data_IF_429526991780
#
_entry.id   IF_429526991780
#
_cell.length_a   1.000
_cell.length_b   1.000
_cell.length_c   1.000
_cell.angle_alpha   90.00
_cell.angle_beta   90.00
_cell.angle_gamma   90.00
#
_symmetry.space_group_name_H-M   'P 1'
#
loop_
_entity.id
_entity.type
_entity.pdbx_description
1 polymer ?
#
# COMPACT_ATOMS: atom_id res chain seq x y z
N UNK A 1 9.81 -18.17 11.98
CA UNK A 1 11.30 -16.80 11.46
C UNK A 1 11.05 -16.21 9.83
N UNK A 2 10.62 -17.22 9.68
CA UNK A 2 10.97 -16.39 7.84
C UNK A 2 9.34 -15.63 7.66
N UNK A 3 8.49 -16.87 8.25
CA UNK A 3 7.18 -15.83 7.76
C UNK A 3 6.92 -15.09 8.88
N UNK A 4 7.15 -14.82 9.85
CA UNK A 4 7.00 -13.61 11.00
C UNK A 4 7.93 -12.46 10.50
N UNK A 5 9.10 -12.67 10.01
CA UNK A 5 10.35 -11.61 9.20
C UNK A 5 9.37 -11.04 8.41
N UNK A 6 8.47 -11.87 7.35
CA UNK A 6 8.07 -11.25 6.05
C UNK A 6 6.97 -10.39 6.67
N UNK A 7 6.16 -10.67 7.46
CA UNK A 7 4.80 -9.99 7.96
C UNK A 7 5.33 -8.76 8.67
N UNK A 8 6.68 -8.91 9.36
CA UNK A 8 6.61 -7.66 9.97
C UNK A 8 7.46 -6.61 9.09
N UNK A 9 8.35 -7.17 7.94
CA UNK A 9 8.63 -5.63 7.07
C UNK A 9 7.78 -5.81 6.07
N UNK A 10 6.31 -6.54 5.92
CA UNK A 10 5.59 -5.89 5.42
C UNK A 10 4.79 -4.59 6.18
N UNK A 11 4.75 -4.49 6.93
CA UNK A 11 4.19 -3.92 8.35
C UNK A 11 5.06 -2.65 7.85
N UNK A 12 6.40 -2.56 8.24
CA UNK A 12 7.08 -1.75 8.47
C UNK A 12 7.54 -1.02 7.22
N UNK A 13 7.26 -1.57 5.68
CA UNK A 13 7.49 -1.16 4.52
C UNK A 13 6.12 0.05 4.24
N UNK A 14 4.72 -0.54 4.29
CA UNK A 14 3.70 0.24 4.74
C UNK A 14 3.52 1.48 5.28
N UNK A 15 3.95 0.65 6.60
CA UNK A 15 4.00 2.27 7.47
C UNK A 15 5.14 3.68 7.29
N UNK A 16 6.54 2.77 6.35
CA UNK A 16 7.33 4.17 5.78
C UNK A 16 6.84 4.41 4.18
N UNK A 17 5.80 3.92 3.52
CA UNK A 17 5.32 4.53 2.43
C UNK A 17 4.30 5.13 2.68
N UNK A 18 3.75 5.53 3.99
CA UNK A 18 2.82 6.13 3.85
C UNK A 18 3.45 7.64 4.48
N UNK A 19 4.07 7.59 5.17
CA UNK A 19 5.18 9.12 5.58
C UNK A 19 6.91 9.20 5.68
N UNK A 20 7.07 9.99 4.53
CA UNK A 20 8.31 10.79 4.61
C UNK A 20 9.33 10.75 5.21
N UNK A 21 8.53 11.18 6.81
CA UNK A 21 9.18 11.32 7.72
C UNK A 21 9.88 9.76 8.83
N UNK A 22 8.49 8.87 8.77
CA UNK A 22 9.02 7.81 9.68
C UNK A 22 10.08 7.48 8.38
N UNK A 23 9.78 7.21 7.11
CA UNK A 23 10.97 6.78 6.23
C UNK A 23 12.82 7.00 6.15
N UNK A 24 12.57 8.65 6.61
CA UNK A 24 14.10 9.09 7.53
C UNK A 24 14.69 8.64 8.29
N UNK A 25 14.02 8.07 9.46
CA UNK A 25 14.47 7.69 10.48
C UNK A 25 13.52 5.98 11.01
N UNK A 26 13.81 5.44 9.63
CA UNK A 26 13.87 4.01 9.80
C UNK A 26 14.32 3.07 10.95
N UNK A 27 15.37 3.11 11.31
CA UNK A 27 16.10 2.58 11.99
C UNK A 27 15.09 2.45 13.65
N UNK A 28 14.74 3.79 14.00
CA UNK A 28 14.52 4.74 15.65
C UNK A 28 13.11 3.77 15.30
N UNK A 29 12.30 4.03 14.08
CA UNK A 29 11.06 3.74 14.08
C UNK A 29 10.99 2.06 14.25
N UNK A 30 11.55 1.07 14.00
CA UNK A 30 11.88 -0.46 13.90
C UNK A 30 11.90 -0.64 15.23
N UNK A 31 12.97 -0.10 16.13
CA UNK A 31 13.34 -0.18 16.96
C UNK A 31 11.74 -0.26 18.08
N UNK A 32 10.99 1.24 17.84
CA UNK A 32 9.94 0.93 18.50
C UNK A 32 8.94 0.40 18.73
N UNK A 33 8.85 -0.27 17.28
CA UNK A 33 7.87 -1.27 16.64
C UNK A 33 8.31 -2.49 17.57
N UNK A 34 9.02 -3.14 17.64
CA UNK A 34 10.09 -4.27 17.91
C UNK A 34 9.87 -3.95 19.88
N UNK A 35 9.38 -2.89 20.72
CA UNK A 35 9.23 -2.78 21.63
C UNK A 35 7.89 -2.67 21.98
N UNK A 36 6.88 -2.30 21.24
CA UNK A 36 5.79 -2.75 20.86
C UNK A 36 5.30 -3.99 21.28
N UNK A 37 5.96 -4.80 20.22
CA UNK A 37 5.87 -6.29 20.06
C UNK A 37 5.86 -6.59 21.30
N UNK A 38 7.30 -7.28 21.51
CA UNK A 38 7.35 -7.51 23.26
C UNK A 38 6.46 -7.07 24.10
N UNK A 39 6.29 -6.05 24.20
CA UNK A 39 4.88 -5.67 25.20
C UNK A 39 4.11 -6.88 25.06
N UNK A 40 3.54 -6.17 24.01
CA UNK A 40 2.24 -6.84 23.62
C UNK A 40 2.10 -8.60 23.60
N UNK A 41 3.24 -9.18 23.39
CA UNK A 41 3.52 -10.74 23.67
C UNK A 41 3.87 -11.29 25.33
N UNK A 42 4.20 -10.32 26.18
CA UNK A 42 3.90 -10.77 27.24
C UNK A 42 2.85 -11.46 27.55
N UNK A 43 1.61 -11.36 27.47
CA UNK A 43 0.43 -11.79 27.88
C UNK A 43 0.18 -13.54 27.51
N UNK A 44 1.11 -13.34 25.76
CA UNK A 44 1.12 -14.59 25.34
C UNK A 44 2.29 -15.82 26.40
N UNK A 45 3.29 -15.03 26.72
CA UNK A 45 4.12 -16.00 27.33
C UNK A 45 3.54 -16.90 28.83
N UNK A 46 2.63 -16.15 29.70
CA UNK A 46 2.37 -15.98 30.87
C UNK A 46 1.70 -17.99 30.95
N UNK A 47 1.37 -18.15 31.93
CA UNK A 47 0.48 -19.15 32.48
C UNK A 47 -0.37 -19.54 32.05
N UNK A 48 -1.43 -18.58 32.03
CA UNK A 48 -2.77 -17.59 30.99
C UNK A 48 -2.68 -17.75 29.14
N UNK A 49 -1.07 -18.28 28.84
CA UNK A 49 -0.98 -17.80 27.26
C UNK A 49 -2.05 -19.05 26.56
N UNK A 50 -1.82 -20.12 27.04
CA UNK A 50 -3.03 -21.00 26.27
C UNK A 50 -3.88 -20.69 26.54
N UNK A 51 -4.77 -19.95 26.82
CA UNK A 51 -6.13 -19.08 26.95
C UNK A 51 -6.29 -18.25 26.31
N UNK A 52 -4.89 -17.06 26.22
CA UNK A 52 -4.90 -15.64 25.69
C UNK A 52 -4.91 -15.86 24.32
N UNK A 53 -3.77 -16.85 23.79
CA UNK A 53 -3.45 -17.20 22.02
C UNK A 53 -5.05 -16.97 21.76
N UNK A 54 -5.34 -18.54 21.75
CA UNK A 54 -7.06 -18.94 21.43
C UNK A 54 -7.63 -18.30 21.00
N UNK A 55 -7.69 -17.16 22.36
CA UNK A 55 -8.99 -16.16 22.24
C UNK A 55 -8.31 -15.39 21.73
N UNK A 56 -7.21 -14.36 21.36
CA UNK A 56 -6.72 -13.59 20.40
C UNK A 56 -6.77 -14.41 19.06
N UNK A 57 -6.46 -15.03 18.58
CA UNK A 57 -6.60 -16.18 17.11
C UNK A 57 -8.44 -15.98 17.08
N UNK A 58 -9.38 -16.34 17.89
CA UNK A 58 -10.19 -16.46 16.71
C UNK A 58 -11.07 -14.81 16.96
N UNK A 59 -10.77 -14.35 18.21
CA UNK A 59 -11.64 -12.90 18.12
C UNK A 59 -11.06 -11.95 17.65
N UNK A 60 -9.93 -12.01 17.69
CA UNK A 60 -8.65 -10.84 16.85
C UNK A 60 -8.37 -10.69 15.61
N UNK A 61 -7.92 -12.19 15.45
CA UNK A 61 -7.37 -12.30 13.54
C UNK A 61 -8.64 -12.80 12.57
N UNK A 62 -8.84 -14.00 12.81
CA UNK A 62 -9.92 -14.36 11.94
C UNK A 62 -10.77 -13.91 11.05
N UNK A 63 -11.83 -12.78 12.06
CA UNK A 63 -12.80 -12.23 11.29
C UNK A 63 -12.50 -10.99 11.02
N UNK A 64 -11.38 -10.20 11.47
CA UNK A 64 -10.60 -9.05 11.09
C UNK A 64 -9.83 -8.93 9.75
N UNK A 65 -8.88 -10.45 9.75
CA UNK A 65 -8.64 -10.64 8.02
C UNK A 65 -9.83 -11.03 7.16
N UNK A 66 -10.69 -11.41 7.31
CA UNK A 66 -11.40 -11.90 6.14
C UNK A 66 -12.14 -10.36 5.67
N UNK A 67 -12.78 -9.78 6.93
CA UNK A 67 -13.43 -8.49 6.57
C UNK A 67 -12.27 -7.62 5.50
N UNK A 68 -11.19 -7.77 6.12
CA UNK A 68 -10.33 -6.50 4.78
C UNK A 68 -9.95 -7.44 3.68
N UNK A 69 -9.98 -8.68 3.66
CA UNK A 69 -9.86 -9.00 2.39
C UNK A 69 -11.28 -8.89 1.63
N UNK A 70 -12.43 -9.14 1.91
CA UNK A 70 -13.52 -8.97 1.58
C UNK A 70 -13.68 -7.15 0.60
N UNK A 71 -13.33 -6.85 1.83
CA UNK A 71 -13.10 -4.94 1.87
C UNK A 71 -12.21 -4.91 -0.18
N UNK A 72 -11.34 -5.46 -0.02
CA UNK A 72 -10.54 -5.11 -0.57
C UNK A 72 -10.30 -6.13 -2.15
N UNK A 73 -11.40 -7.36 -1.88
CA UNK A 73 -11.44 -7.88 -3.11
C UNK A 73 -13.13 -7.26 -3.87
N UNK A 74 -14.13 -7.05 -2.88
CA UNK A 74 -14.89 -5.63 -3.61
C UNK A 74 -14.66 -4.60 -4.02
N UNK A 75 -13.47 -4.08 -3.82
CA UNK A 75 -12.85 -2.53 -3.65
C UNK A 75 -12.28 -3.14 -5.31
N UNK A 76 -11.06 -3.90 -5.65
CA UNK A 76 -10.37 -4.81 -6.86
C UNK A 76 -11.47 -5.01 -8.26
N UNK A 77 -12.77 -5.87 -7.47
CA UNK A 77 -13.21 -6.70 -8.76
C UNK A 77 -14.46 -5.36 -9.03
N UNK A 78 -15.14 -4.61 -8.05
CA UNK A 78 -16.48 -4.05 -8.75
C UNK A 78 -16.02 -2.32 -8.74
N UNK A 79 -14.98 -1.68 -7.72
CA UNK A 79 -15.03 -0.24 -7.94
C UNK A 79 -13.57 -0.28 -8.93
N UNK A 80 -12.67 -1.08 -9.07
CA UNK A 80 -11.80 -0.82 -9.80
C UNK A 80 -12.10 -1.32 -11.53
N UNK A 81 -12.51 -2.28 -11.36
CA UNK A 81 -13.27 -3.35 -12.32
C UNK A 81 -12.16 -4.51 -12.70
N UNK A 82 -12.68 -5.61 -13.44
CA UNK A 82 -11.75 -6.25 -14.25
C UNK A 82 -11.37 -6.18 -14.98
N UNK A 83 -12.03 -5.29 -15.92
CA UNK A 83 -11.33 -5.07 -17.41
C UNK A 83 -10.19 -4.18 -16.99
N UNK A 84 -10.18 -3.52 -16.46
CA UNK A 84 -8.81 -2.72 -15.73
C UNK A 84 -7.89 -2.80 -15.29
N UNK A 85 -8.34 -4.23 -14.33
CA UNK A 85 -7.19 -4.87 -13.94
C UNK A 85 -6.39 -5.67 -14.58
N UNK A 86 -7.50 -6.27 -15.97
CA UNK A 86 -7.18 -7.06 -16.61
C UNK A 86 -5.95 -6.25 -17.72
N UNK A 87 -6.05 -4.85 -18.12
CA UNK A 87 -5.16 -4.17 -18.34
C UNK A 87 -3.63 -4.19 -17.59
N UNK A 88 -3.79 -3.46 -16.63
CA UNK A 88 -2.65 -3.52 -15.66
C UNK A 88 -1.48 -4.65 -15.52
N UNK A 89 -2.28 -5.57 -15.62
CA UNK A 89 -1.73 -7.08 -15.55
C UNK A 89 -0.89 -7.36 -17.16
N UNK A 90 -1.63 -7.03 -18.12
CA UNK A 90 -1.02 -6.44 -19.59
C UNK A 90 0.24 -5.81 -19.66
N UNK A 91 0.31 -4.84 -19.10
CA UNK A 91 1.23 -3.60 -18.99
C UNK A 91 2.22 -3.91 -18.12
N UNK A 92 2.25 -4.70 -17.27
CA UNK A 92 3.25 -5.56 -16.32
C UNK A 92 3.88 -6.69 -16.91
N UNK A 93 3.35 -7.69 -17.45
CA UNK A 93 3.57 -9.04 -18.21
C UNK A 93 3.44 -8.95 -19.20
N UNK A 94 3.48 -8.06 -19.95
CA UNK A 94 3.11 -8.22 -21.66
C UNK A 94 2.15 -8.75 -22.52
N UNK A 95 1.33 -9.40 -21.56
CA UNK A 95 0.06 -10.75 -22.70
C UNK A 95 -1.42 -10.37 -21.45
N UNK A 96 -2.37 -10.37 -22.07
CA UNK A 96 -3.68 -10.75 -21.47
C UNK A 96 -4.06 -11.89 -20.54
N UNK A 97 -4.27 -12.06 -19.68
CA UNK A 97 -4.80 -13.10 -18.63
C UNK A 97 -5.69 -13.41 -19.29
N UNK A 98 -5.97 -15.12 -19.35
CA UNK A 98 -6.99 -15.75 -20.19
C UNK A 98 -8.21 -15.75 -19.37
N UNK A 99 -9.51 -16.41 -19.97
CA UNK A 99 -11.05 -16.07 -19.34
C UNK A 99 -10.96 -16.73 -18.28
N UNK A 100 -10.48 -17.73 -18.35
CA UNK A 100 -10.15 -18.59 -16.98
C UNK A 100 -9.78 -17.73 -15.24
N UNK A 101 -9.10 -16.72 -15.98
CA UNK A 101 -8.22 -15.89 -15.02
C UNK A 101 -9.25 -14.95 -14.41
N UNK A 102 -9.99 -14.55 -15.55
CA UNK A 102 -11.08 -13.44 -15.40
C UNK A 102 -12.33 -14.13 -15.02
N UNK A 103 -12.80 -14.83 -15.15
CA UNK A 103 -14.31 -15.98 -14.34
C UNK A 103 -13.64 -15.69 -13.19
N UNK A 104 -12.26 -16.57 -12.70
CA UNK A 104 -12.26 -16.46 -11.74
C UNK A 104 -11.65 -15.41 -10.66
N UNK A 105 -11.55 -13.87 -11.04
CA UNK A 105 -11.50 -12.45 -10.53
C UNK A 105 -13.05 -12.87 -10.00
N UNK A 106 -13.60 -12.97 -11.11
CA UNK A 106 -15.24 -12.41 -10.86
C UNK A 106 -15.78 -13.30 -9.78
N UNK A 107 -15.77 -14.56 -9.89
CA UNK A 107 -16.14 -15.54 -8.71
C UNK A 107 -15.38 -15.49 -7.65
N UNK A 108 -13.89 -14.84 -6.70
CA UNK A 108 -13.55 -14.82 -5.90
C UNK A 108 -13.96 -13.76 -4.86
N UNK A 109 -14.41 -12.16 -5.18
CA UNK A 109 -15.49 -11.48 -3.84
C UNK A 109 -16.35 -12.22 -3.53
N UNK A 110 -17.18 -13.17 -4.38
CA UNK A 110 -18.72 -14.19 -4.18
C UNK A 110 -18.23 -14.81 -3.46
N UNK A 111 -17.49 -15.92 -3.48
CA UNK A 111 -16.97 -16.72 -2.73
C UNK A 111 -16.45 -16.63 -0.86
N UNK A 112 -15.50 -15.39 -1.36
CA UNK A 112 -14.91 -15.06 0.12
C UNK A 112 -16.17 -14.26 0.93
N UNK A 113 -17.15 -13.19 0.44
CA UNK A 113 -18.34 -12.65 1.00
C UNK A 113 -19.22 -13.51 1.34
N UNK A 114 -19.59 -14.69 1.09
CA UNK A 114 -20.26 -15.90 1.49
C UNK A 114 -19.82 -16.52 2.51
N UNK A 115 -18.17 -16.90 2.75
CA UNK A 115 -17.44 -17.33 3.43
C UNK A 115 -17.94 -16.18 4.63
N UNK A 116 -17.27 -15.02 4.75
CA UNK A 116 -17.52 -13.51 5.73
C UNK A 116 -19.04 -13.87 6.27
N UNK A 117 -19.77 -13.87 5.61
CA UNK A 117 -21.49 -14.12 5.97
C UNK A 117 -21.62 -14.79 7.29
N UNK A 118 -21.10 -16.26 6.83
CA UNK A 118 -21.28 -17.39 7.48
C UNK A 118 -20.61 -17.75 8.66
N UNK A 119 -19.18 -16.70 8.98
CA UNK A 119 -18.36 -17.08 9.86
C UNK A 119 -18.85 -16.10 10.82
N UNK A 120 -19.51 -15.11 10.27
CA UNK A 120 -20.30 -14.16 11.31
C UNK A 120 -21.62 -14.41 11.46
N UNK A 121 -22.52 -15.10 11.21
CA UNK A 121 -23.12 -16.24 11.75
C UNK A 121 -23.09 -16.89 12.71
N UNK A 122 -22.03 -17.90 12.42
CA UNK A 122 -21.26 -18.84 13.37
C UNK A 122 -21.13 -18.49 14.79
N UNK A 123 -20.21 -16.96 14.37
CA UNK A 123 -19.58 -16.03 15.68
C UNK A 123 -20.65 -15.51 16.65
N UNK A 124 -22.21 -15.53 16.40
CA UNK A 124 -22.81 -14.84 17.05
C UNK A 124 -23.61 -16.59 17.86
N UNK A 125 -23.66 -17.51 17.66
CA UNK A 125 -24.09 -18.29 18.29
C UNK A 125 -23.68 -19.17 19.36
N UNK A 126 -22.56 -19.34 19.78
CA UNK A 126 -22.17 -20.03 20.93
C UNK A 126 -20.40 -18.77 21.72
N UNK A 127 -20.40 -18.68 23.03
CA UNK A 127 -18.99 -18.38 23.96
C UNK A 127 -18.02 -19.60 23.66
N UNK A 128 -16.70 -19.21 22.89
CA UNK A 128 -15.90 -19.92 22.64
C UNK A 128 -15.65 -20.84 23.92
N UNK A 129 -15.35 -22.22 23.74
CA UNK A 129 -15.41 -23.55 24.98
C UNK A 129 -14.16 -24.11 24.39
N UNK A 130 -13.25 -24.18 25.58
CA UNK A 130 -12.25 -24.69 25.48
C UNK A 130 -12.39 -26.08 26.00
N UNK A 131 -11.81 -27.32 25.40
CA UNK A 131 -11.97 -28.41 26.85
C UNK A 131 -11.52 -28.15 28.14
N UNK A 132 -12.77 -28.06 28.77
CA UNK A 132 -12.39 -28.32 30.40
C UNK A 132 -12.25 -26.71 30.58
N UNK A 133 -12.48 -25.53 29.80
CA UNK A 133 -12.99 -24.61 30.08
C UNK A 133 -13.61 -24.09 29.32
N UNK A 134 -14.56 -23.27 30.13
CA UNK A 134 -15.39 -21.94 29.67
C UNK A 134 -15.50 -20.59 29.63
N UNK A 135 -15.45 -19.92 28.65
CA UNK A 135 -15.22 -18.87 29.02
C UNK A 135 -16.03 -17.87 29.62
N UNK A 136 -15.35 -16.47 30.50
CA UNK A 136 -16.53 -15.83 31.53
C UNK A 136 -17.14 -14.74 30.21
N UNK A 137 -18.51 -14.39 30.85
CA UNK A 137 -19.33 -13.63 30.01
C UNK A 137 -18.42 -12.15 29.72
N UNK A 138 -17.77 -11.96 30.91
CA UNK A 138 -16.82 -10.24 30.06
C UNK A 138 -16.18 -10.91 29.38
N UNK A 139 -15.68 -11.95 28.83
CA UNK A 139 -14.48 -12.06 27.58
C UNK A 139 -14.95 -11.68 26.39
N UNK A 140 -16.63 -12.58 26.39
CA UNK A 140 -17.17 -11.80 24.87
C UNK A 140 -17.35 -10.99 24.87
N UNK A 141 -17.44 -10.02 26.20
CA UNK A 141 -17.85 -8.41 25.57
C UNK A 141 -16.28 -7.94 24.70
N UNK A 142 -15.04 -8.20 25.46
CA UNK A 142 -14.00 -7.83 24.98
C UNK A 142 -13.65 -8.54 23.60
N UNK A 143 -14.29 -9.78 23.73
CA UNK A 143 -13.83 -10.53 21.79
C UNK A 143 -15.13 -9.62 21.15
N UNK A 144 -15.99 -9.20 21.19
CA UNK A 144 -16.68 -8.27 20.65
C UNK A 144 -16.36 -6.87 19.91
N UNK A 145 -15.41 -6.37 21.16
CA UNK A 145 -14.65 -4.70 21.16
C UNK A 145 -13.70 -5.28 19.78
N UNK A 146 -12.79 -5.83 20.80
CA UNK A 146 -11.88 -5.98 19.44
C UNK A 146 -12.33 -6.57 18.11
N UNK A 147 -13.79 -7.26 17.47
CA UNK A 147 -13.93 -7.50 16.40
C UNK A 147 -14.47 -5.86 16.12
N UNK A 148 -15.25 -5.36 16.54
CA UNK A 148 -15.83 -4.49 16.32
C UNK A 148 -14.71 -2.76 15.90
N UNK A 149 -13.35 -3.04 16.99
CA UNK A 149 -12.32 -2.17 16.50
C UNK A 149 -11.54 -2.03 14.91
N UNK A 150 -11.57 -3.23 14.96
CA UNK A 150 -10.74 -3.50 13.37
C UNK A 150 -12.16 -3.34 11.97
N UNK A 151 -13.72 -3.51 12.45
CA UNK A 151 -14.38 -3.48 11.29
C UNK A 151 -14.70 -1.69 11.23
N UNK A 152 -14.65 -0.79 12.38
CA UNK A 152 -14.66 0.30 12.41
C UNK A 152 -13.72 1.40 12.03
N UNK A 153 -12.43 0.63 12.15
CA UNK A 153 -11.21 1.26 11.40
C UNK A 153 -11.45 1.93 9.19
N UNK A 154 -11.98 0.79 8.73
CA UNK A 154 -12.18 1.18 7.71
C UNK A 154 -13.37 2.61 7.00
N UNK A 155 -14.47 2.33 7.92
CA UNK A 155 -15.40 3.67 8.06
C UNK A 155 -14.68 4.69 8.51
N UNK A 156 -13.66 4.74 9.36
CA UNK A 156 -13.26 5.89 10.47
C UNK A 156 -11.96 6.62 9.07
N UNK A 157 -11.57 5.52 8.48
CA UNK A 157 -10.91 6.32 7.58
C UNK A 157 -11.39 7.07 6.30
N UNK A 158 -12.58 6.45 6.08
CA UNK A 158 -13.26 7.15 5.16
C UNK A 158 -13.72 8.31 5.24
N UNK A 159 -13.89 8.12 6.97
CA UNK A 159 -15.21 9.28 7.68
C UNK A 159 -13.68 10.53 7.89
N UNK A 160 -12.39 10.22 7.95
CA UNK A 160 -11.35 10.84 7.90
C UNK A 160 -10.53 11.55 6.60
N UNK A 161 -10.52 11.08 5.72
CA UNK A 161 -10.79 11.18 4.38
C UNK A 161 -11.72 12.44 4.34
N UNK A 162 -13.13 12.36 4.39
CA UNK A 162 -14.32 12.96 3.67
C UNK A 162 -14.10 14.33 4.92
N UNK A 163 -13.59 14.27 6.46
CA UNK A 163 -13.55 15.92 7.18
C UNK A 163 -12.46 16.45 6.18
N UNK A 164 -11.53 15.98 5.97
CA UNK A 164 -10.32 16.72 5.22
C UNK A 164 -10.58 17.51 4.20
N UNK A 165 -11.43 16.54 3.17
CA UNK A 165 -11.79 16.93 2.03
C UNK A 165 -12.95 18.31 2.58
N UNK A 166 -12.53 19.90 1.92
CA UNK A 166 -13.03 20.71 1.64
C UNK A 166 -13.79 20.69 0.65
N UNK A 167 -15.43 20.38 0.52
CA UNK A 167 -16.08 20.05 -0.14
C UNK A 167 -17.59 19.37 0.20
N UNK A 168 -18.39 19.70 -1.01
CA UNK A 168 -20.11 19.03 -0.62
C UNK A 168 -19.87 17.42 -0.87
N UNK A 169 -20.88 16.46 0.14
CA UNK A 169 -20.44 14.90 0.32
C UNK A 169 -20.73 14.55 -1.01
N UNK A 170 -21.82 15.05 -1.78
CA UNK A 170 -21.54 14.50 -3.69
C UNK A 170 -20.24 14.75 -4.24
N UNK A 171 -19.47 15.37 -4.28
CA UNK A 171 -18.23 16.03 -5.42
C UNK A 171 -16.92 15.22 -5.08
N UNK A 172 -17.23 15.31 -3.28
CA UNK A 172 -15.81 14.64 -2.60
C UNK A 172 -16.20 12.89 -2.82
N UNK A 173 -17.40 12.65 -3.01
CA UNK A 173 -17.53 10.94 -3.12
C UNK A 173 -17.51 10.72 -4.38
N UNK A 174 -17.80 11.72 -5.32
CA UNK A 174 -16.92 11.06 -6.96
C UNK A 174 -15.72 11.51 -6.96
N UNK A 175 -15.06 12.43 -6.60
CA UNK A 175 -13.21 13.03 -6.22
C UNK A 175 -12.58 11.67 -5.78
N UNK A 176 -13.54 10.83 -4.08
CA UNK A 176 -12.51 9.95 -4.15
C UNK A 176 -12.66 8.23 -4.91
N UNK A 177 -13.68 7.96 -5.49
CA UNK A 177 -13.71 7.30 -6.42
C UNK A 177 -12.76 7.01 -7.33
N UNK A 178 -12.32 5.77 -7.51
CA UNK A 178 -10.93 5.96 -8.64
C UNK A 178 -11.71 6.26 -10.39
N UNK A 179 -11.48 6.97 -10.70
CA UNK A 179 -12.59 7.78 -11.96
C UNK A 179 -11.65 8.59 -12.69
N UNK A 180 -10.53 9.12 -12.43
CA UNK A 180 -9.68 10.06 -13.20
C UNK A 180 -7.77 9.71 -12.92
N UNK A 181 -7.03 9.05 -12.08
CA UNK A 181 -6.06 9.08 -12.16
C UNK A 181 -5.11 8.50 -13.32
N UNK A 182 -6.14 8.01 -13.73
CA UNK A 182 -6.22 6.86 -15.44
C UNK A 182 -5.90 7.83 -16.30
N UNK A 183 -6.36 8.64 -16.64
CA UNK A 183 -6.37 9.28 -17.73
C UNK A 183 -5.00 10.43 -17.26
N UNK A 184 -4.14 10.72 -16.77
CA UNK A 184 -3.15 11.23 -15.84
C UNK A 184 -2.06 10.38 -16.48
N UNK A 185 -2.04 9.68 -16.81
CA UNK A 185 -0.97 8.11 -16.46
C UNK A 185 -0.97 8.11 -18.55
N UNK A 186 -1.96 8.12 -19.61
CA UNK A 186 -2.34 7.73 -20.31
C UNK A 186 -1.77 8.39 -21.68
N UNK A 187 -1.89 9.75 -20.59
CA UNK A 187 -0.98 11.02 -21.88
C UNK A 187 -0.04 10.47 -22.44
N UNK A 188 0.81 9.84 -21.74
CA UNK A 188 2.29 9.26 -22.25
C UNK A 188 2.46 8.19 -22.76
N UNK A 189 1.17 7.73 -23.40
CA UNK A 189 1.52 6.36 -23.82
C UNK A 189 0.75 6.10 -25.47
N UNK A 190 0.56 7.21 -26.35
CA UNK A 190 -0.22 7.26 -27.36
C UNK A 190 0.86 7.11 -28.61
N UNK A 191 1.03 6.16 -29.05
CA UNK A 191 1.22 6.14 -30.42
C UNK A 191 2.79 5.99 -31.19
N UNK A 192 3.01 4.04 -31.20
CA UNK A 192 3.32 3.56 -32.15
C UNK A 192 3.38 2.17 -32.53
N UNK A 193 2.28 2.23 -33.56
CA UNK A 193 1.19 1.20 -33.90
C UNK A 193 2.64 0.89 -35.37
N UNK A 194 4.01 0.56 -35.68
CA UNK A 194 4.43 0.36 -36.41
C UNK A 194 5.37 -0.64 -36.61
N UNK A 195 5.80 -1.24 -35.15
CA UNK A 195 6.81 -2.43 -35.25
C UNK A 195 6.00 -3.50 -35.77
N UNK A 196 5.74 -3.53 -37.17
CA UNK A 196 5.45 -4.94 -38.16
C UNK A 196 6.05 -4.44 -39.70
N UNK A 197 7.15 -5.33 -39.47
CA UNK A 197 7.82 -5.35 -40.95
C UNK A 197 9.05 -4.72 -40.87
N UNK A 198 10.06 -4.70 -39.80
CA UNK A 198 11.37 -4.73 -40.52
C UNK A 198 12.72 -6.24 -39.90
N UNK A 199 12.97 -6.47 -40.56
CA UNK A 199 13.67 -7.75 -40.95
C UNK A 199 15.23 -7.90 -40.09
N UNK A 200 15.82 -9.18 -40.10
CA UNK A 200 17.25 -9.57 -39.66
C UNK A 200 18.48 -8.19 -40.33
N UNK A 201 17.95 -7.66 -40.79
CA UNK A 201 19.10 -6.46 -40.99
C UNK A 201 19.69 -5.21 -40.52
N UNK A 202 18.92 -4.91 -39.25
CA UNK A 202 19.50 -3.68 -38.65
C UNK A 202 20.18 -4.16 -37.58
N UNK A 203 20.14 -5.29 -37.14
CA UNK A 203 21.57 -5.72 -36.11
C UNK A 203 22.67 -5.82 -36.48
N UNK A 204 22.70 -5.49 -37.58
CA UNK A 204 24.47 -5.32 -38.05
C UNK A 204 24.56 -3.97 -38.46
N UNK A 205 23.79 -2.82 -38.17
CA UNK A 205 24.14 -1.15 -38.25
C UNK A 205 24.36 -1.11 -37.23
N UNK A 206 23.57 -1.48 -35.93
CA UNK A 206 23.48 -1.34 -34.76
C UNK A 206 24.77 -1.50 -34.26
N UNK A 207 26.09 -2.56 -34.63
CA UNK A 207 26.96 -3.46 -33.97
C UNK A 207 28.00 -2.08 -34.67
N UNK A 208 27.81 -1.52 -35.72
CA UNK A 208 29.08 -0.79 -36.21
C UNK A 208 28.69 0.63 -36.13
N UNK A 209 27.76 0.88 -35.64
CA UNK A 209 27.14 2.44 -34.80
C UNK A 209 27.93 2.52 -33.59
N UNK A 210 27.92 1.32 -32.89
CA UNK A 210 28.14 0.96 -31.33
C UNK A 210 29.93 0.99 -31.35
N UNK A 211 30.40 0.45 -32.39
CA UNK A 211 32.05 0.32 -32.60
C UNK A 211 32.61 1.93 -32.71
N UNK A 212 31.68 3.13 -33.37
CA UNK A 212 31.86 4.05 -33.70
C UNK A 212 31.75 5.00 -32.64
N UNK A 213 30.60 4.60 -31.95
CA UNK A 213 30.28 5.55 -30.64
C UNK A 213 31.41 5.35 -29.38
N UNK A 214 31.86 3.53 -29.43
CA UNK A 214 33.24 3.43 -28.51
C UNK A 214 34.76 4.36 -28.42
N UNK A 215 34.96 4.88 -29.98
CA UNK A 215 36.21 5.50 -30.30
C UNK A 215 36.13 6.96 -29.83
N UNK A 216 34.70 7.57 -30.31
CA UNK A 216 34.19 8.61 -29.66
C UNK A 216 34.20 9.26 -28.27
N UNK A 217 33.64 8.00 -27.19
CA UNK A 217 33.76 8.28 -25.76
C UNK A 217 34.81 8.07 -24.58
N UNK A 218 36.00 8.15 -25.72
CA UNK A 218 37.56 8.48 -25.11
C UNK A 218 37.76 9.91 -24.85
N UNK A 219 37.20 10.85 -26.20
CA UNK A 219 37.46 12.46 -25.52
C UNK A 219 36.38 13.19 -25.14
N UNK A 220 34.96 12.42 -24.46
CA UNK A 220 34.03 13.81 -24.02
C UNK A 220 33.83 12.71 -22.28
N UNK A 221 35.28 13.61 -21.99
CA UNK A 221 35.03 13.32 -20.24
C UNK A 221 35.24 14.72 -19.53
N UNK A 222 34.41 15.80 -20.11
CA UNK A 222 34.73 17.14 -18.81
C UNK A 222 33.28 17.75 -18.86
N UNK A 223 31.88 18.03 -19.62
CA UNK A 223 31.03 18.34 -19.86
C UNK A 223 29.33 18.13 -19.37
N UNK A 224 29.42 16.71 -18.80
CA UNK A 224 28.00 16.51 -18.69
C UNK A 224 27.53 16.54 -17.21
N UNK A 225 28.31 16.84 -16.20
CA UNK A 225 28.37 16.63 -15.00
C UNK A 225 27.90 18.33 -14.29
N UNK A 226 27.62 19.02 -15.25
CA UNK A 226 26.76 20.28 -14.62
C UNK A 226 25.55 21.05 -14.66
N UNK A 227 25.39 20.13 -15.74
CA UNK A 227 23.66 20.54 -16.28
C UNK A 227 22.59 19.68 -15.10
N UNK A 228 23.12 18.34 -14.24
CA UNK A 228 22.17 18.02 -13.61
C UNK A 228 22.19 18.54 -12.30
N UNK A 229 22.80 19.28 -11.83
CA UNK A 229 22.84 20.23 -10.76
C UNK A 229 22.08 21.21 -10.43
N UNK A 230 21.80 22.00 -11.68
CA UNK A 230 20.91 22.65 -11.72
C UNK A 230 19.51 22.58 -11.53
N UNK A 231 19.05 21.30 -12.09
CA UNK A 231 17.38 21.32 -12.27
C UNK A 231 16.99 20.70 -10.83
N UNK A 232 18.77 19.94 -10.36
CA UNK A 232 18.10 19.14 -8.64
C UNK A 232 17.57 20.87 -7.43
N UNK A 233 18.81 22.06 -7.76
CA UNK A 233 18.21 22.94 -6.96
C UNK A 233 16.94 24.16 -7.30
N UNK A 234 16.63 23.77 -8.78
CA UNK A 234 15.16 23.96 -8.95
C UNK A 234 14.29 23.49 -7.91
N UNK A 235 14.00 22.47 -8.12
CA UNK A 235 13.38 21.50 -7.72
C UNK A 235 13.08 21.38 -6.25
N UNK A 236 14.34 21.88 -5.41
CA UNK A 236 14.35 21.85 -4.19
C UNK A 236 13.62 23.21 -3.70
N UNK A 237 14.02 24.45 -4.23
CA UNK A 237 13.08 26.01 -3.87
C UNK A 237 11.68 25.83 -3.98
N UNK A 238 11.49 25.18 -5.02
CA UNK A 238 9.62 25.15 -5.33
C UNK A 238 8.97 24.38 -3.87
N UNK A 239 9.74 23.47 -3.54
CA UNK A 239 9.17 22.85 -2.35
C UNK A 239 9.40 23.45 -0.86
N UNK A 240 9.98 24.28 -0.78
CA UNK A 240 10.81 25.14 0.59
C UNK A 240 9.45 26.49 0.65
N UNK A 241 9.03 26.82 -0.46
CA UNK A 241 7.59 28.27 -0.82
C UNK A 241 6.61 27.42 -0.46
N UNK A 242 6.22 26.70 -0.79
CA UNK A 242 4.99 25.91 0.05
C UNK A 242 5.05 25.54 2.04
N UNK A 243 5.94 25.28 2.15
CA UNK A 243 6.25 24.93 3.63
C UNK A 243 5.94 26.85 4.58
N UNK A 244 6.28 28.17 3.95
CA UNK A 244 6.22 28.85 4.16
C UNK A 244 4.78 30.14 3.97
N UNK A 245 3.71 29.12 4.33
CA UNK A 245 2.20 29.38 4.30
C UNK A 245 1.75 29.84 5.58
N UNK A 246 2.25 28.93 6.65
CA UNK A 246 1.82 28.79 7.52
C UNK A 246 2.72 29.44 8.99
N UNK A 247 2.66 30.49 9.59
CA UNK A 247 3.03 31.08 11.27
C UNK A 247 4.29 30.83 11.12
N UNK A 248 4.67 31.93 11.29
CA UNK A 248 5.55 32.63 12.68
C UNK A 248 6.12 31.72 13.81
N UNK A 249 7.32 32.01 12.90
CA UNK A 249 8.58 32.61 14.46
C UNK A 249 10.04 32.51 14.23
N UNK A 250 10.73 33.40 14.19
CA UNK A 250 12.13 34.00 15.19
C UNK A 250 12.98 32.90 15.05
N UNK A 251 14.39 33.49 14.38
CA UNK A 251 15.63 32.66 14.12
C UNK A 251 16.09 32.46 12.86
N UNK A 252 16.71 32.85 12.03
CA UNK A 252 18.40 33.19 12.29
C UNK A 252 18.51 34.62 11.18
N UNK A 253 18.41 35.71 11.36
CA UNK A 253 18.95 36.63 10.84
C UNK A 253 19.94 37.29 11.65
N UNK A 254 21.30 36.94 11.36
CA UNK A 254 22.47 37.49 11.40
C UNK A 254 23.56 36.16 11.76
N UNK A 255 24.74 36.35 10.50
CA UNK A 255 26.09 36.11 10.09
C UNK A 255 26.17 36.20 8.91
N UNK A 256 26.20 37.36 8.80
CA UNK A 256 27.36 37.84 7.07
C UNK A 256 27.79 38.99 7.62
N UNK A 257 28.76 39.25 7.33
CA UNK A 257 29.80 40.26 7.03
C UNK A 257 30.96 39.87 8.76
N UNK A 258 31.96 39.20 8.14
CA UNK A 258 33.33 39.64 7.90
C UNK A 258 34.17 38.03 7.20
#
# INVERSE_FOLDING_TARGET
MTTEFAGIEALITGLCDESRLLARKREWFVAIVCVLYYFGSLPAISYGGQYVIPFLDEYGVSLSVLFIVTCEMVAVCWFYGIDRFSNDIKTMLGFYPGLYWRICWMMCPIFISVIFIMTVWHASLAPMQLPGYTFPTWSVGLGWFLRLLSVLSVPLFALYMLSYAKGTLAETFTSILPETLYDDLVIDCEEDDSIKDVNDDDDKLWEEEMRKSRNVKGSIRSSDFEVSEEMVGRAAAFYTSAEKGSGSLSCVQKISLH
#
